data_IF_856845917986
#
_entry.id   IF_856845917986
#
_cell.length_a   1.000
_cell.length_b   1.000
_cell.length_c   1.000
_cell.angle_alpha   90.00
_cell.angle_beta   90.00
_cell.angle_gamma   90.00
#
_symmetry.space_group_name_H-M   'P 1'
#
loop_
_entity.id
_entity.type
_entity.pdbx_description
1 polymer ?
#
# COMPACT_ATOMS: atom_id res chain seq x y z
N UNK A 1 -13.89 36.20 -8.55
CA UNK A 1 -12.34 36.12 -7.61
C UNK A 1 -12.63 35.28 -6.46
N UNK A 2 -12.78 33.93 -6.05
CA UNK A 2 -12.73 33.70 -5.13
C UNK A 2 -11.62 32.62 -4.74
N UNK A 3 -10.65 32.75 -3.97
CA UNK A 3 -9.48 31.99 -3.05
C UNK A 3 -10.09 30.35 -2.63
N UNK A 4 -9.34 29.36 -3.34
CA UNK A 4 -9.50 28.08 -3.01
C UNK A 4 -8.06 28.60 -2.14
N UNK A 5 -8.42 27.66 -0.48
CA UNK A 5 -7.42 27.66 0.30
C UNK A 5 -6.97 26.06 -0.35
N UNK A 6 -5.21 25.76 -0.38
CA UNK A 6 -4.56 25.20 -0.58
C UNK A 6 -4.22 24.62 -0.02
N UNK A 7 -4.60 23.49 1.12
CA UNK A 7 -3.62 22.42 2.38
C UNK A 7 -2.41 22.13 1.82
N UNK A 8 -1.73 22.83 2.32
CA UNK A 8 -0.22 22.26 2.17
C UNK A 8 0.12 21.44 3.40
N UNK A 9 -0.11 20.35 2.98
CA UNK A 9 0.85 18.85 4.01
C UNK A 9 2.06 18.71 3.80
N UNK A 10 2.88 18.87 5.06
CA UNK A 10 4.52 18.66 4.57
C UNK A 10 4.33 17.18 4.68
N UNK A 11 5.21 16.83 3.31
CA UNK A 11 5.04 15.06 3.05
C UNK A 11 6.82 14.22 3.48
N UNK A 12 7.43 15.03 4.44
CA UNK A 12 8.66 14.54 4.42
C UNK A 12 9.36 14.48 6.05
N UNK A 13 8.23 13.97 7.12
CA UNK A 13 8.38 13.70 8.44
C UNK A 13 8.02 12.91 8.75
N UNK A 14 7.65 11.27 8.98
CA UNK A 14 7.11 10.16 9.65
C UNK A 14 7.73 9.12 8.84
N UNK A 15 8.31 8.41 10.20
CA UNK A 15 8.64 6.64 9.94
C UNK A 15 9.65 6.92 10.25
N UNK A 16 10.79 6.93 11.02
CA UNK A 16 11.73 6.26 12.02
C UNK A 16 10.58 5.51 12.93
N UNK A 17 10.48 4.09 13.13
CA UNK A 17 10.10 3.01 13.99
C UNK A 17 9.49 1.82 13.15
N UNK A 18 10.29 0.82 12.42
CA UNK A 18 9.83 -0.46 11.92
C UNK A 18 10.58 -1.08 13.26
N UNK A 19 9.48 -2.44 13.66
CA UNK A 19 9.48 -3.04 15.04
C UNK A 19 8.80 -2.55 16.30
N UNK A 20 7.82 -1.25 16.48
CA UNK A 20 6.77 -1.38 16.59
C UNK A 20 5.90 -0.46 16.63
N UNK A 21 4.83 -1.38 16.84
CA UNK A 21 3.39 -0.96 16.42
C UNK A 21 2.84 0.32 17.62
N UNK A 22 2.83 1.62 16.53
CA UNK A 22 2.50 2.93 16.98
C UNK A 22 0.82 2.50 16.80
N UNK A 23 0.09 3.02 18.07
CA UNK A 23 -1.26 2.93 18.42
C UNK A 23 -1.99 1.79 18.47
N UNK A 24 -1.08 0.91 20.01
CA UNK A 24 -2.78 0.61 20.63
C UNK A 24 -1.87 1.71 21.97
N UNK A 25 -2.15 3.16 21.89
CA UNK A 25 -2.32 4.05 22.80
C UNK A 25 -3.60 3.98 23.47
N UNK A 26 -3.81 3.21 24.65
CA UNK A 26 -4.57 3.39 26.06
C UNK A 26 -4.13 4.64 26.13
N UNK A 27 -4.47 5.62 26.10
CA UNK A 27 -4.10 7.07 27.26
C UNK A 27 -4.44 6.57 28.29
N UNK A 28 -2.65 6.75 28.72
CA UNK A 28 -1.79 6.96 29.87
C UNK A 28 -1.03 5.63 29.93
N UNK A 29 0.12 7.25 30.33
CA UNK A 29 1.82 6.29 30.44
C UNK A 29 1.49 5.45 31.40
N UNK A 30 2.19 4.59 31.04
CA UNK A 30 2.51 3.09 31.14
C UNK A 30 3.85 2.70 30.68
N UNK A 31 4.57 1.80 31.52
CA UNK A 31 6.03 1.16 31.28
C UNK A 31 5.60 -0.03 30.12
N UNK A 32 6.25 -0.16 29.23
CA UNK A 32 6.24 -0.96 28.11
C UNK A 32 5.22 -2.74 28.32
N UNK A 33 4.13 -3.01 28.37
CA UNK A 33 3.91 -3.93 28.49
C UNK A 33 4.37 -5.03 27.54
N UNK A 34 5.53 -6.05 27.69
CA UNK A 34 5.80 -6.62 26.72
C UNK A 34 4.74 -7.85 26.56
N UNK A 35 3.84 -7.85 25.50
CA UNK A 35 2.86 -8.84 25.47
C UNK A 35 3.13 -10.20 24.94
N UNK A 36 2.57 -11.32 25.51
CA UNK A 36 3.00 -12.57 24.74
C UNK A 36 2.45 -12.79 23.40
N UNK A 37 3.45 -13.19 22.59
CA UNK A 37 2.14 -13.21 21.45
C UNK A 37 0.95 -14.33 21.53
N UNK A 38 1.79 -15.57 22.55
CA UNK A 38 1.06 -16.48 22.71
C UNK A 38 -0.42 -16.14 23.30
N UNK A 39 -0.56 -15.40 24.57
CA UNK A 39 -1.31 -14.70 25.00
C UNK A 39 -2.55 -13.76 24.11
N UNK A 40 -1.69 -13.35 23.24
CA UNK A 40 -2.55 -12.63 22.05
C UNK A 40 -3.05 -13.42 20.99
N UNK A 41 -2.57 -14.70 20.62
CA UNK A 41 -3.33 -15.37 19.83
C UNK A 41 -4.20 -16.15 20.57
N UNK A 42 -4.02 -16.41 21.65
CA UNK A 42 -5.59 -17.26 22.33
C UNK A 42 -6.42 -16.39 22.50
N UNK A 43 -6.70 -15.54 22.49
CA UNK A 43 -7.97 -14.48 22.17
C UNK A 43 -8.63 -15.34 21.45
N UNK A 44 -10.16 -15.58 21.47
CA UNK A 44 -11.19 -16.10 20.19
C UNK A 44 -11.92 -15.01 19.75
N UNK A 45 -11.02 -13.84 19.61
CA UNK A 45 -11.32 -12.60 18.72
C UNK A 45 -11.25 -12.78 17.12
N UNK A 46 -11.10 -13.52 16.51
CA UNK A 46 -10.91 -14.01 15.28
C UNK A 46 -12.47 -14.07 14.57
N UNK A 47 -12.85 -15.46 15.32
CA UNK A 47 -14.55 -15.13 15.19
C UNK A 47 -15.41 -13.82 15.17
N UNK A 48 -15.29 -12.90 14.60
CA UNK A 48 -16.27 -11.72 14.64
C UNK A 48 -17.40 -12.41 13.31
N UNK A 49 -18.60 -12.11 13.90
CA UNK A 49 -19.92 -12.54 12.46
C UNK A 49 -19.37 -10.92 11.63
N UNK A 50 -19.98 -11.52 10.48
CA UNK A 50 -20.01 -10.21 9.01
C UNK A 50 -20.56 -9.32 9.73
N UNK A 51 -21.35 -9.40 10.51
CA UNK A 51 -21.89 -7.70 10.89
C UNK A 51 -21.22 -7.13 11.79
N UNK A 52 -19.97 -7.55 11.98
CA UNK A 52 -19.10 -6.46 13.23
C UNK A 52 -17.88 -6.62 12.73
N UNK A 53 -17.28 -4.83 12.54
CA UNK A 53 -16.12 -4.84 11.95
C UNK A 53 -14.96 -4.95 13.60
N UNK A 54 -13.50 -5.36 13.37
CA UNK A 54 -12.97 -5.50 14.53
C UNK A 54 -11.52 -5.14 13.69
N UNK A 55 -11.55 -3.84 14.79
CA UNK A 55 -10.34 -2.58 14.07
C UNK A 55 -9.17 -3.67 14.28
N UNK A 56 -7.65 -3.62 13.77
CA UNK A 56 -6.38 -4.41 13.89
C UNK A 56 -6.55 -5.90 13.99
N UNK A 57 -7.76 -6.42 13.93
CA UNK A 57 -7.92 -7.68 14.03
C UNK A 57 -6.82 -8.74 12.62
N UNK A 58 -7.04 -8.23 11.78
CA UNK A 58 -6.06 -8.53 10.39
C UNK A 58 -5.01 -8.63 11.21
N UNK A 59 -4.13 -7.36 11.30
CA UNK A 59 -2.88 -7.38 11.75
C UNK A 59 -2.17 -8.46 12.94
N UNK A 60 -3.40 -8.56 14.00
CA UNK A 60 -3.45 -9.96 14.87
C UNK A 60 -3.05 -11.06 14.10
N UNK A 61 -4.25 -11.01 13.42
CA UNK A 61 -4.36 -12.57 12.49
C UNK A 61 -2.92 -12.83 12.15
N UNK A 62 -2.61 -12.02 10.93
CA UNK A 62 -0.73 -11.94 10.04
C UNK A 62 -0.01 -12.05 11.47
N UNK A 63 -0.06 -11.76 12.64
CA UNK A 63 1.01 -11.94 13.55
C UNK A 63 1.27 -13.72 14.19
N UNK A 64 -0.07 -13.86 14.35
CA UNK A 64 -0.80 -14.95 14.95
C UNK A 64 -0.20 -16.21 14.01
N UNK A 65 -0.77 -15.98 12.62
CA UNK A 65 0.16 -16.44 11.69
C UNK A 65 1.11 -16.88 11.44
N UNK A 66 1.92 -15.84 11.34
CA UNK A 66 3.71 -16.25 11.61
C UNK A 66 4.26 -16.84 12.54
N UNK A 67 3.56 -16.83 13.49
CA UNK A 67 4.38 -17.79 14.90
C UNK A 67 3.49 -19.17 14.57
N UNK A 68 2.03 -19.30 14.16
CA UNK A 68 2.04 -20.56 13.76
C UNK A 68 0.63 -20.53 14.37
N UNK A 69 0.08 -20.06 15.38
CA UNK A 69 -1.06 -20.24 16.36
C UNK A 69 -2.47 -20.40 15.74
N UNK A 70 -2.52 -19.87 14.29
CA UNK A 70 -3.25 -19.77 13.22
C UNK A 70 -3.35 -19.82 11.98
N UNK A 71 -4.64 -20.99 11.31
CA UNK A 71 -4.17 -21.07 9.96
C UNK A 71 -4.53 -20.09 8.78
N UNK A 72 -4.07 -19.93 7.73
CA UNK A 72 -3.98 -19.22 7.02
C UNK A 72 -5.82 -18.86 6.48
N UNK A 73 -6.94 -19.89 6.41
CA UNK A 73 -7.97 -19.50 6.89
C UNK A 73 -8.48 -18.56 7.16
N UNK A 74 -8.35 -18.36 8.52
CA UNK A 74 -8.89 -17.58 9.62
C UNK A 74 -8.26 -16.13 9.13
N UNK A 75 -6.93 -15.58 8.57
CA UNK A 75 -6.23 -14.73 8.27
C UNK A 75 -7.37 -13.98 6.69
N UNK A 76 -7.50 -15.65 6.04
CA UNK A 76 -8.46 -15.16 4.95
C UNK A 76 -9.92 -15.09 5.21
N UNK A 77 -10.23 -15.26 6.36
CA UNK A 77 -11.87 -14.16 7.04
C UNK A 77 -11.76 -13.24 7.46
N UNK A 78 -10.63 -12.86 7.82
CA UNK A 78 -10.36 -11.23 8.38
C UNK A 78 -10.21 -10.78 6.95
N UNK A 79 -9.50 -10.61 6.16
CA UNK A 79 -9.17 -10.17 5.08
C UNK A 79 -10.80 -10.07 4.22
N UNK A 80 -12.03 -10.61 4.29
CA UNK A 80 -13.42 -10.65 4.00
C UNK A 80 -13.75 -10.05 4.59
N UNK A 81 -13.84 -10.18 6.00
CA UNK A 81 -14.77 -9.24 6.50
C UNK A 81 -14.03 -7.70 6.52
N UNK A 82 -12.81 -7.25 6.61
CA UNK A 82 -12.25 -5.94 6.10
C UNK A 82 -12.71 -5.38 5.18
N UNK A 83 -12.79 -6.43 3.80
CA UNK A 83 -13.39 -5.73 2.48
C UNK A 83 -14.27 -5.80 2.50
N UNK A 84 -15.23 -6.55 3.13
CA UNK A 84 -16.67 -6.36 3.32
C UNK A 84 -16.75 -4.70 3.82
N UNK A 85 -16.13 -4.84 4.82
CA UNK A 85 -16.97 -2.61 5.71
C UNK A 85 -16.01 -1.75 4.67
N UNK A 86 -15.25 -1.89 4.06
CA UNK A 86 -14.47 -1.14 3.23
C UNK A 86 -15.46 -1.10 2.28
N UNK A 87 -16.60 -1.99 1.59
CA UNK A 87 -17.56 -1.66 0.43
C UNK A 87 -18.43 -1.32 1.34
N UNK A 88 -18.87 -1.17 2.31
CA UNK A 88 -19.44 -0.71 3.07
C UNK A 88 -19.12 1.09 3.57
N UNK A 89 -18.03 1.43 3.20
CA UNK A 89 -17.69 3.11 3.49
C UNK A 89 -17.41 2.95 4.88
N UNK A 90 -16.59 1.81 5.68
CA UNK A 90 -17.38 2.27 7.41
C UNK A 90 -16.03 2.19 7.84
N UNK A 91 -15.32 3.33 8.45
CA UNK A 91 -14.68 4.66 8.71
C UNK A 91 -13.44 4.07 9.01
N UNK A 92 -13.76 3.47 10.28
CA UNK A 92 -12.76 1.72 10.99
C UNK A 92 -12.07 1.25 9.86
N UNK A 93 -12.98 0.40 9.05
CA UNK A 93 -12.14 -0.62 8.07
C UNK A 93 -11.53 0.25 6.86
N UNK A 94 -11.59 1.93 6.74
CA UNK A 94 -11.16 2.67 5.65
C UNK A 94 -9.84 3.41 6.58
N UNK A 95 -9.84 3.27 7.81
CA UNK A 95 -8.98 4.06 8.53
C UNK A 95 -7.14 3.21 8.83
N UNK A 96 -8.13 1.80 9.21
CA UNK A 96 -7.20 0.51 9.26
C UNK A 96 -6.61 0.25 8.06
N UNK A 97 -7.25 0.02 6.81
CA UNK A 97 -7.50 -0.06 5.79
C UNK A 97 -6.06 1.03 5.05
N UNK A 98 -6.41 2.07 5.66
CA UNK A 98 -5.56 3.59 4.90
C UNK A 98 -3.76 3.37 5.73
N UNK A 99 -3.53 3.24 6.68
CA UNK A 99 -2.60 2.44 7.85
C UNK A 99 -1.72 1.81 7.19
N UNK A 100 -2.07 0.55 6.95
CA UNK A 100 -1.68 -1.08 6.93
C UNK A 100 -1.35 -1.18 5.06
N UNK A 101 -2.24 -0.64 4.40
CA UNK A 101 -2.06 -1.07 3.19
C UNK A 101 -0.91 -1.00 2.74
N UNK A 102 0.40 -0.06 2.58
CA UNK A 102 1.76 0.04 2.46
C UNK A 102 2.62 -0.79 2.76
N UNK A 103 2.17 -1.46 4.43
CA UNK A 103 2.95 -2.97 4.82
C UNK A 103 3.04 -4.04 4.42
N UNK A 104 1.73 -4.38 4.06
CA UNK A 104 1.09 -5.37 2.81
C UNK A 104 1.85 -5.45 1.82
N UNK A 105 1.69 -4.33 0.91
CA UNK A 105 2.27 -4.32 -0.62
C UNK A 105 3.66 -4.38 -0.84
N UNK A 106 4.48 -4.23 0.89
CA UNK A 106 5.71 -4.20 0.42
C UNK A 106 6.25 -5.11 1.50
N UNK A 107 5.27 -5.95 1.96
CA UNK A 107 5.53 -7.15 2.89
C UNK A 107 7.11 -7.78 2.71
N UNK A 108 7.53 -8.00 1.46
CA UNK A 108 8.57 -8.95 1.32
C UNK A 108 7.41 -10.33 1.42
N UNK A 109 6.71 -10.51 1.88
CA UNK A 109 5.88 -12.12 1.77
C UNK A 109 4.79 -12.07 0.72
N UNK A 110 4.36 -13.02 0.08
CA UNK A 110 4.17 -13.96 -1.10
C UNK A 110 2.44 -13.54 -0.43
N UNK A 111 2.18 -13.88 0.84
CA UNK A 111 0.48 -14.05 1.19
C UNK A 111 0.18 -12.55 1.05
N UNK A 112 1.50 -11.99 2.31
CA UNK A 112 0.78 -10.51 2.61
C UNK A 112 0.57 -9.83 1.58
N UNK A 113 1.55 -9.52 0.88
CA UNK A 113 1.29 -8.88 -0.19
C UNK A 113 0.25 -9.01 -1.62
N UNK A 114 -0.48 -10.34 -1.62
CA UNK A 114 -1.41 -10.82 -1.67
C UNK A 114 -3.00 -10.62 -1.19
N UNK A 115 -2.47 -9.68 0.16
CA UNK A 115 -4.09 -9.39 0.97
C UNK A 115 -3.83 -8.17 0.73
N UNK A 116 -2.98 -7.45 0.45
CA UNK A 116 -2.70 -5.84 -0.03
C UNK A 116 -3.58 -5.71 -1.62
N UNK A 117 -3.26 -6.45 -2.34
CA UNK A 117 -3.46 -6.66 -3.35
C UNK A 117 -5.41 -6.62 -3.44
N UNK A 118 -5.59 -8.02 -2.66
CA UNK A 118 -6.79 -7.80 -2.86
C UNK A 118 -7.74 -6.49 -2.01
N UNK A 119 -7.09 -6.18 -0.89
CA UNK A 119 -8.07 -5.25 -0.40
C UNK A 119 -7.76 -3.48 -1.05
N UNK A 120 -6.93 -3.88 -1.86
CA UNK A 120 -6.56 -1.87 -2.73
C UNK A 120 -7.54 -1.99 -4.27
N UNK A 121 -7.61 -3.85 -4.37
CA UNK A 121 -9.06 -4.23 -5.33
C UNK A 121 -10.42 -3.97 -5.45
N UNK A 122 -10.92 -4.61 -3.89
CA UNK A 122 -11.99 -4.12 -3.33
C UNK A 122 -12.42 -2.23 -2.86
N UNK A 123 -11.33 -1.66 -2.37
CA UNK A 123 -10.90 -0.24 -2.18
C UNK A 123 -11.30 0.30 -4.05
N UNK A 124 -11.13 0.11 -4.82
CA UNK A 124 -11.27 0.78 -5.82
C UNK A 124 -12.08 0.26 -6.47
N UNK A 125 -12.71 -0.79 -6.81
CA UNK A 125 -14.13 -1.24 -6.83
C UNK A 125 -15.30 -0.66 -6.57
N UNK A 126 -15.09 -0.15 -5.28
CA UNK A 126 -16.71 0.29 -4.46
C UNK A 126 -16.15 2.01 -4.31
N UNK A 127 -15.50 2.28 -4.67
CA UNK A 127 -14.85 4.23 -5.01
C UNK A 127 -15.22 4.50 -5.89
N UNK A 128 -16.02 5.60 -5.97
CA UNK A 128 -16.32 5.98 -7.26
C UNK A 128 -15.24 7.49 -7.93
N UNK A 129 -14.15 7.68 -6.72
CA UNK A 129 -13.42 8.15 -6.77
C UNK A 129 -12.11 7.55 -6.51
N UNK A 130 -11.06 7.18 -7.28
CA UNK A 130 -9.88 6.98 -6.95
C UNK A 130 -8.74 7.63 -6.61
N UNK A 131 -8.59 6.73 -5.25
CA UNK A 131 -7.30 7.97 -5.03
C UNK A 131 -5.81 8.01 -5.87
N UNK A 132 -5.28 8.64 -6.36
CA UNK A 132 -3.89 8.43 -6.76
C UNK A 132 -2.64 7.51 -6.10
N UNK A 133 -2.97 7.95 -4.73
CA UNK A 133 -1.92 6.46 -4.08
C UNK A 133 -2.16 5.01 -3.86
N UNK A 134 -3.57 4.28 -4.04
CA UNK A 134 -4.10 3.57 -4.32
C UNK A 134 -3.77 2.59 -5.31
N UNK A 135 -4.07 3.25 -6.75
CA UNK A 135 -3.94 3.44 -8.01
C UNK A 135 -2.67 2.60 -8.05
N UNK A 136 -1.51 3.84 -7.57
CA UNK A 136 -0.09 3.72 -7.93
C UNK A 136 -0.04 1.99 -6.96
N UNK A 137 -0.20 1.92 -5.37
CA UNK A 137 0.08 0.32 -4.92
C UNK A 137 -0.43 -0.70 -5.37
N UNK A 138 -2.06 -0.48 -6.54
CA UNK A 138 -2.42 -1.59 -6.86
C UNK A 138 -1.29 -1.46 -8.10
N UNK A 139 -1.30 -0.65 -9.15
CA UNK A 139 -0.41 -1.00 -10.10
C UNK A 139 1.24 -1.60 -9.52
N UNK A 140 2.27 -0.85 -8.66
CA UNK A 140 3.18 -1.76 -8.04
C UNK A 140 2.76 -3.38 -7.58
N UNK A 141 1.88 -3.71 -6.75
CA UNK A 141 1.41 -5.09 -6.56
C UNK A 141 1.26 -6.05 -8.05
N UNK A 142 0.52 -5.76 -8.95
CA UNK A 142 0.53 -5.97 -10.02
C UNK A 142 2.03 -6.23 -10.73
N UNK A 143 2.75 -5.48 -11.02
CA UNK A 143 4.18 -5.15 -11.33
C UNK A 143 4.84 -6.18 -10.74
N UNK A 144 4.67 -6.59 -9.20
CA UNK A 144 5.62 -7.74 -8.57
C UNK A 144 5.32 -8.93 -8.78
N UNK A 145 3.59 -9.06 -9.03
CA UNK A 145 3.40 -10.42 -9.33
C UNK A 145 2.80 -11.30 -10.37
N UNK A 146 3.20 -10.73 -11.39
CA UNK A 146 3.17 -11.62 -12.65
C UNK A 146 3.16 -10.96 -14.17
N UNK A 147 3.75 -11.52 -15.28
CA UNK A 147 3.92 -10.88 -16.37
C UNK A 147 2.70 -11.11 -17.32
N UNK A 148 1.45 -11.26 -16.63
CA UNK A 148 0.32 -11.62 -17.47
C UNK A 148 0.00 -10.25 -17.91
N UNK A 149 -1.52 -11.13 -18.41
CA UNK A 149 -2.72 -9.21 -18.27
C UNK A 149 -2.67 -8.09 -17.51
N UNK A 150 -2.28 -8.72 -16.71
CA UNK A 150 -2.03 -7.74 -15.05
C UNK A 150 -1.06 -6.68 -15.73
N UNK A 151 0.03 -6.98 -16.11
CA UNK A 151 1.25 -6.05 -16.47
C UNK A 151 0.37 -4.73 -17.64
N UNK A 152 -0.23 -4.84 -18.52
CA UNK A 152 -0.78 -4.35 -19.13
C UNK A 152 -1.86 -3.40 -18.12
N UNK A 153 -2.57 -3.99 -17.31
CA UNK A 153 -3.58 -3.19 -16.22
C UNK A 153 -2.27 -2.20 -15.04
N UNK A 154 -1.18 -2.81 -14.83
CA UNK A 154 -0.63 -2.27 -13.90
C UNK A 154 -0.01 -0.84 -14.29
N UNK A 155 0.33 -0.85 -15.77
CA UNK A 155 0.84 0.27 -16.44
C UNK A 155 -0.51 1.35 -16.88
N UNK A 156 -1.70 1.05 -16.82
CA UNK A 156 -2.83 2.17 -17.03
C UNK A 156 -2.57 2.72 -15.42
N UNK A 157 -3.13 1.50 -14.60
CA UNK A 157 -2.81 2.04 -12.81
C UNK A 157 -2.09 3.26 -12.94
N UNK A 158 -0.87 2.72 -13.23
CA UNK A 158 0.56 4.13 -12.93
C UNK A 158 0.34 5.14 -13.76
N UNK A 159 -0.38 4.85 -15.38
CA UNK A 159 -0.17 5.94 -16.02
C UNK A 159 -1.89 7.10 -15.61
N UNK A 160 -2.67 6.35 -15.16
CA UNK A 160 -3.97 7.41 -14.41
C UNK A 160 -3.63 7.80 -13.12
N UNK A 161 -2.32 7.36 -12.14
CA UNK A 161 -1.92 7.86 -11.38
C UNK A 161 -1.33 9.11 -11.56
N UNK A 162 -0.50 9.19 -12.70
CA UNK A 162 0.25 10.51 -12.72
C UNK A 162 -0.17 11.26 -13.44
N UNK A 163 -1.34 11.13 -14.03
CA UNK A 163 -2.40 11.99 -14.54
C UNK A 163 -3.24 12.73 -13.74
N UNK A 164 -3.30 11.69 -11.98
CA UNK A 164 -4.01 12.55 -11.28
C UNK A 164 -2.47 12.87 -9.98
N UNK A 165 -1.42 13.33 -10.48
CA UNK A 165 -0.73 14.17 -10.21
C UNK A 165 0.10 13.36 -8.85
N UNK A 166 0.12 11.92 -9.01
CA UNK A 166 0.98 11.17 -7.99
C UNK A 166 1.92 11.31 -8.75
N UNK A 167 3.39 11.61 -7.41
CA UNK A 167 4.63 11.93 -7.82
C UNK A 167 5.54 10.87 -8.22
N UNK A 168 5.22 9.48 -7.54
CA UNK A 168 6.14 8.62 -7.60
C UNK A 168 5.66 7.45 -9.24
N UNK A 169 4.56 8.21 -9.36
CA UNK A 169 4.48 6.66 -10.49
C UNK A 169 4.90 7.35 -11.87
N UNK A 170 4.73 8.28 -12.38
CA UNK A 170 5.57 8.84 -13.71
C UNK A 170 7.28 8.41 -13.50
N UNK A 171 7.61 8.41 -11.96
CA UNK A 171 9.35 8.06 -11.89
C UNK A 171 9.37 6.73 -12.27
N UNK A 172 8.48 6.04 -11.55
CA UNK A 172 8.68 4.05 -11.51
C UNK A 172 8.12 4.15 -13.56
N UNK A 173 6.84 4.32 -13.69
CA UNK A 173 7.32 3.96 -15.51
C UNK A 173 8.03 4.44 -15.90
N UNK A 174 8.64 6.08 -15.98
CA UNK A 174 10.18 5.89 -16.39
C UNK A 174 11.18 5.19 -16.40
N UNK A 175 11.48 4.53 -15.37
CA UNK A 175 12.17 3.94 -15.05
C UNK A 175 11.62 2.36 -15.21
N UNK A 176 10.87 1.64 -15.12
CA UNK A 176 10.34 0.65 -16.15
C UNK A 176 10.34 -0.07 -17.59
N UNK A 177 10.25 1.67 -18.46
CA UNK A 177 10.14 1.82 -19.44
C UNK A 177 11.86 1.50 -20.22
N UNK A 178 13.06 2.34 -19.19
CA UNK A 178 14.41 1.98 -19.27
C UNK A 178 15.30 0.77 -19.16
N UNK A 179 14.80 0.60 -18.07
CA UNK A 179 15.32 -0.58 -17.41
C UNK A 179 13.96 -2.02 -17.96
N UNK A 180 14.52 -2.93 -18.31
CA UNK A 180 13.59 -4.06 -18.78
C UNK A 180 13.00 -4.67 -17.55
N UNK A 181 11.79 -4.17 -17.01
CA UNK A 181 11.28 -4.66 -15.57
C UNK A 181 10.55 -5.59 -16.32
N UNK A 182 10.80 -6.86 -15.67
CA UNK A 182 10.34 -8.19 -16.46
C UNK A 182 9.25 -8.63 -17.51
N UNK A 183 8.04 -7.61 -17.57
CA UNK A 183 7.01 -7.74 -18.10
C UNK A 183 7.07 -6.29 -18.91
N UNK A 184 7.71 -5.38 -18.89
CA UNK A 184 7.63 -4.06 -19.33
C UNK A 184 9.04 -3.91 -20.33
N UNK A 185 8.17 -3.96 -21.47
CA UNK A 185 9.39 -3.71 -22.68
C UNK A 185 10.13 -2.21 -22.78
N UNK A 186 11.41 -2.25 -23.25
CA UNK A 186 12.15 -1.07 -22.63
C UNK A 186 11.25 -0.33 -23.97
N UNK A 187 10.97 1.28 -24.13
CA UNK A 187 10.95 1.82 -24.37
C UNK A 187 11.35 3.33 -24.14
N UNK A 188 12.14 3.98 -25.42
CA UNK A 188 12.70 5.16 -24.43
C UNK A 188 11.97 6.26 -24.88
N UNK A 189 11.27 6.30 -25.95
CA UNK A 189 10.00 7.36 -26.23
C UNK A 189 9.04 7.32 -24.51
N UNK A 190 8.84 6.18 -24.43
CA UNK A 190 8.12 6.70 -23.15
C UNK A 190 8.68 6.97 -21.56
N UNK A 191 9.79 6.53 -21.93
CA UNK A 191 10.56 6.54 -20.76
C UNK A 191 10.58 7.87 -20.52
N UNK A 192 11.53 8.56 -21.63
CA UNK A 192 11.28 10.34 -21.92
C UNK A 192 10.26 10.89 -21.16
N UNK A 193 8.89 10.44 -22.06
CA UNK A 193 7.43 11.16 -21.70
C UNK A 193 7.33 11.20 -19.90
N UNK A 194 7.20 9.79 -19.29
CA UNK A 194 7.53 9.77 -18.15
C UNK A 194 8.34 10.52 -17.43
N UNK A 195 9.51 10.59 -17.55
CA UNK A 195 10.62 11.62 -17.05
C UNK A 195 9.88 12.78 -16.93
N UNK A 196 9.63 13.69 -18.12
CA UNK A 196 9.25 14.73 -17.83
C UNK A 196 7.90 15.01 -17.47
N UNK A 197 7.09 14.17 -17.55
CA UNK A 197 5.67 14.13 -16.30
C UNK A 197 6.44 14.38 -14.94
N UNK A 198 7.40 13.40 -14.75
CA UNK A 198 7.88 13.67 -13.31
C UNK A 198 8.40 14.54 -12.57
N UNK A 199 9.20 15.23 -13.84
CA UNK A 199 9.70 16.92 -13.34
C UNK A 199 8.68 17.78 -13.24
N UNK A 200 7.46 17.71 -14.19
CA UNK A 200 6.69 18.60 -13.70
C UNK A 200 5.69 18.51 -12.71
N UNK A 201 5.93 17.35 -12.55
CA UNK A 201 4.77 17.32 -11.17
C UNK A 201 5.54 17.25 -9.98
N UNK A 202 6.85 16.92 -9.87
CA UNK A 202 7.78 17.41 -8.53
C UNK A 202 7.66 18.87 -8.79
N UNK A 203 7.88 19.61 -9.43
CA UNK A 203 7.69 20.89 -9.60
C UNK A 203 8.97 21.87 -8.80
N UNK A 204 8.65 22.43 -7.72
CA UNK A 204 9.66 23.13 -6.85
C UNK A 204 9.71 22.23 -5.89
N UNK A 205 9.63 21.00 -5.55
CA UNK A 205 9.72 20.54 -4.60
C UNK A 205 10.90 19.54 -3.95
N UNK A 206 11.95 20.40 -4.85
CA UNK A 206 13.25 19.83 -4.31
C UNK A 206 13.30 18.70 -4.49
N UNK A 207 12.65 17.38 -5.02
CA UNK A 207 12.98 15.50 -5.29
C UNK A 207 13.40 15.84 -6.95
N UNK A 208 14.30 14.90 -6.81
CA UNK A 208 15.08 14.62 -7.96
C UNK A 208 14.79 12.98 -8.25
N UNK A 209 14.66 12.72 -9.37
CA UNK A 209 14.01 12.11 -10.18
C UNK A 209 14.93 10.48 -9.42
N UNK A 210 16.11 10.46 -9.21
CA UNK A 210 17.10 9.38 -9.10
C UNK A 210 17.06 9.61 -6.99
N UNK A 211 16.64 10.41 -6.68
CA UNK A 211 16.18 10.23 -4.74
C UNK A 211 14.44 9.25 -4.93
N UNK A 212 13.86 9.60 -5.99
CA UNK A 212 12.74 8.82 -5.99
C UNK A 212 12.85 7.81 -6.31
N UNK A 213 13.89 7.07 -7.45
CA UNK A 213 14.04 5.94 -7.53
C UNK A 213 15.28 5.00 -6.62
N UNK A 214 16.13 5.72 -5.61
CA UNK A 214 16.11 5.27 -4.25
C UNK A 214 15.47 5.27 -3.47
N UNK A 215 14.53 5.92 -3.31
CA UNK A 215 13.29 5.24 -2.33
C UNK A 215 12.56 4.47 -3.01
N UNK A 216 12.19 4.11 -3.85
CA UNK A 216 11.41 2.97 -4.70
C UNK A 216 12.00 1.82 -4.31
N UNK A 217 13.53 2.09 -4.55
CA UNK A 217 14.44 0.81 -4.41
C UNK A 217 14.30 0.25 -3.08
N UNK A 218 14.95 1.09 -2.02
CA UNK A 218 14.74 1.00 -0.63
C UNK A 218 13.62 0.39 0.08
N UNK A 219 12.33 0.84 -0.67
CA UNK A 219 10.66 0.33 -0.29
C UNK A 219 10.80 -1.09 -1.04
N UNK A 220 11.65 -1.50 -1.86
CA UNK A 220 11.02 -2.47 -2.31
C UNK A 220 9.96 -2.76 -3.29
N UNK A 221 9.92 -1.75 -4.16
CA UNK A 221 8.42 -1.18 -4.77
C UNK A 221 9.08 -1.24 -6.20
N UNK A 222 10.26 -1.52 -6.07
CA UNK A 222 11.01 -1.50 -7.32
C UNK A 222 12.25 -3.04 -7.27
N UNK A 223 12.17 -3.70 -8.30
CA UNK A 223 12.80 -4.88 -7.67
C UNK A 223 14.31 -4.30 -8.86
N UNK A 224 15.38 -3.97 -8.56
CA UNK A 224 16.48 -3.89 -9.27
C UNK A 224 16.49 -5.47 -10.23
N UNK A 225 16.86 -4.99 -11.68
CA UNK A 225 16.56 -5.83 -12.54
C UNK A 225 17.96 -6.94 -12.30
N UNK A 226 17.81 -8.19 -12.71
CA UNK A 226 19.18 -9.31 -12.41
C UNK A 226 20.48 -8.49 -12.96
#
# INVERSE_FOLDING_TARGET
MQMSRVYILPLLAFYFSILTFPHLSLAGGGEGVEIDPNELCASTEFSAPLSMYLPGALERGILCLRIGAIDKSVVSQLVENRSYFISKHDDSALNDFSMTIDTYVVSGDVFEAQIGQKLLERYLASHESADPRYLFLLGVSYLNFSCDDKSVKAVQLLERATIMGHILAPALLSYSYENPYKCIERDKVKSRDMKLKFEHTAGSNKVTYSEVIDYLKGKGLIVSGP
#
